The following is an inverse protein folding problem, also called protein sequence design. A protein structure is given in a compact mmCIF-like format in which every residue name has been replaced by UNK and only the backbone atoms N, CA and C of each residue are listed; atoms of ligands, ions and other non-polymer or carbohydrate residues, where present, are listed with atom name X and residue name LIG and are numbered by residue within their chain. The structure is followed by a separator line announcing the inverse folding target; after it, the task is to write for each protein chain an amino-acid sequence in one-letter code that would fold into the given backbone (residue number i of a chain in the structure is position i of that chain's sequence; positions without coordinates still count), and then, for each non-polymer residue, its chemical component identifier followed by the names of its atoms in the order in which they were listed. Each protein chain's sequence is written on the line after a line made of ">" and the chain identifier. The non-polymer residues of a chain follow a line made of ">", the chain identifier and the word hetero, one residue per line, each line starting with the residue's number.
data_IF_896442481089
#
_entry.id   IF_896442481089
#
_cell.length_a   1.000
_cell.length_b   1.000
_cell.length_c   1.000
_cell.angle_alpha   90.00
_cell.angle_beta   90.00
_cell.angle_gamma   90.00
#
_symmetry.space_group_name_H-M   'P 1'
#
loop_
_entity.id
_entity.type
_entity.pdbx_description
1 polymer ?
#
# COMPACT_ATOMS: atom_id res chain seq x y z
N UNK A 1 -15.27 -20.73 10.02
CA UNK A 1 -15.85 -20.02 8.42
C UNK A 1 -16.27 -18.78 7.96
N UNK A 2 -15.78 -17.99 7.02
CA UNK A 2 -16.74 -16.80 7.01
C UNK A 2 -17.75 -16.62 6.10
N UNK A 3 -18.74 -16.65 6.70
CA UNK A 3 -20.22 -16.58 5.47
C UNK A 3 -20.12 -16.24 4.40
N UNK A 4 -20.62 -16.41 3.26
CA UNK A 4 -20.62 -15.61 1.80
C UNK A 4 -21.35 -14.39 2.32
N UNK A 5 -22.28 -14.10 3.08
CA UNK A 5 -22.62 -12.91 3.39
C UNK A 5 -21.45 -11.91 3.82
N UNK A 6 -20.73 -12.25 4.60
CA UNK A 6 -19.34 -11.42 5.13
C UNK A 6 -18.11 -11.59 3.43
N UNK A 7 -18.32 -12.33 2.95
CA UNK A 7 -17.07 -12.49 1.87
C UNK A 7 -17.44 -11.26 1.10
N UNK A 8 -19.12 -11.46 0.42
CA UNK A 8 -19.46 -10.30 -0.02
C UNK A 8 -19.47 -8.74 0.45
N UNK A 9 -19.56 -8.40 1.61
CA UNK A 9 -18.79 -6.88 2.04
C UNK A 9 -17.92 -6.83 1.80
N UNK A 10 -16.78 -8.22 2.55
CA UNK A 10 -15.37 -7.38 2.68
C UNK A 10 -14.77 -7.56 1.00
N UNK A 11 -15.21 -8.49 0.12
CA UNK A 11 -14.89 -7.83 -1.43
C UNK A 11 -15.35 -6.27 -1.77
N UNK A 12 -16.68 -5.71 -1.74
CA UNK A 12 -17.03 -4.88 -1.97
C UNK A 12 -16.07 -3.45 -1.42
N UNK A 13 -15.90 -3.90 -0.21
CA UNK A 13 -14.91 -2.78 0.74
C UNK A 13 -13.22 -2.68 -0.30
N UNK A 14 -12.21 -4.18 -0.45
CA UNK A 14 -11.64 -4.33 -0.88
C UNK A 14 -11.87 -3.48 -2.60
N UNK A 15 -12.86 -3.93 -3.32
CA UNK A 15 -12.66 -3.60 -4.58
C UNK A 15 -12.71 -1.88 -4.30
N UNK A 16 -13.27 -1.46 -3.58
CA UNK A 16 -13.22 0.26 -3.22
C UNK A 16 -12.09 0.60 -2.85
N UNK A 17 -11.26 0.34 -2.38
CA UNK A 17 -9.93 0.43 -1.42
C UNK A 17 -9.57 0.21 -2.99
N UNK A 18 -9.51 -0.77 -3.63
CA UNK A 18 -8.56 -0.90 -5.03
C UNK A 18 -8.78 0.13 -5.74
N UNK A 19 -10.47 0.62 -5.60
CA UNK A 19 -10.44 1.77 -7.01
C UNK A 19 -9.57 3.26 -6.20
N UNK A 20 -9.67 3.70 -4.92
CA UNK A 20 -9.25 4.90 -4.09
C UNK A 20 -7.39 4.82 -4.73
N UNK A 21 -6.93 3.78 -4.23
CA UNK A 21 -5.42 3.08 -4.19
C UNK A 21 -5.12 3.70 -5.89
N UNK A 22 -5.51 2.26 -6.27
CA UNK A 22 -5.32 2.78 -8.19
C UNK A 22 -5.23 4.56 -8.51
N UNK A 23 -6.54 5.38 -8.06
CA UNK A 23 -6.68 6.98 -8.23
C UNK A 23 -5.37 7.89 -7.54
N UNK A 24 -5.41 6.77 -6.43
CA UNK A 24 -4.61 7.76 -5.59
C UNK A 24 -2.64 7.62 -5.73
N UNK A 25 -2.36 6.46 -6.49
CA UNK A 25 -1.00 5.95 -7.32
C UNK A 25 -1.17 6.76 -8.43
N UNK A 26 -2.21 6.90 -9.13
CA UNK A 26 -1.80 7.26 -10.56
C UNK A 26 -2.25 9.43 -10.69
N UNK A 27 -2.26 9.31 -9.31
CA UNK A 27 -2.11 11.16 -8.85
C UNK A 27 -1.00 11.49 -8.77
N UNK A 28 -0.35 10.71 -8.20
CA UNK A 28 0.79 10.45 -7.30
C UNK A 28 2.26 10.53 -8.61
N UNK A 29 1.86 9.66 -9.13
CA UNK A 29 2.69 9.48 -10.05
C UNK A 29 2.20 10.97 -11.35
N UNK A 30 1.54 11.49 -11.57
CA UNK A 30 1.13 12.79 -11.75
C UNK A 30 1.96 13.68 -11.55
N UNK A 31 1.72 13.58 -10.43
CA UNK A 31 2.45 15.08 -9.38
C UNK A 31 4.03 14.78 -9.46
N UNK A 32 4.50 13.65 -9.79
CA UNK A 32 6.09 13.69 -9.39
C UNK A 32 6.53 13.59 -10.94
N UNK A 33 5.85 13.40 -11.99
CA UNK A 33 6.15 13.66 -13.33
C UNK A 33 6.16 15.17 -13.94
N UNK A 34 5.21 15.74 -13.36
CA UNK A 34 5.12 17.31 -12.99
C UNK A 34 6.23 17.45 -12.64
N UNK A 35 6.72 17.27 -11.56
CA UNK A 35 7.96 18.18 -10.74
C UNK A 35 9.02 18.19 -12.15
N UNK A 36 8.89 16.69 -12.40
CA UNK A 36 9.91 16.62 -13.44
C UNK A 36 10.14 17.31 -14.43
N UNK A 37 8.63 17.25 -15.19
CA UNK A 37 8.40 17.67 -16.31
C UNK A 37 8.60 19.00 -16.61
N UNK A 38 8.08 19.71 -15.89
CA UNK A 38 7.84 21.28 -15.12
C UNK A 38 9.42 21.79 -15.20
N UNK A 39 9.81 21.47 -14.51
CA UNK A 39 11.66 21.42 -14.39
C UNK A 39 12.09 21.97 -15.76
N UNK A 40 12.08 20.84 -16.34
CA UNK A 40 13.01 20.50 -17.58
C UNK A 40 11.98 21.24 -18.56
N UNK A 41 11.11 21.60 -18.98
CA UNK A 41 10.42 22.21 -20.09
C UNK A 41 10.02 23.64 -19.67
N UNK A 42 9.81 24.07 -19.03
CA UNK A 42 8.78 25.72 -18.54
C UNK A 42 9.77 26.51 -18.17
N UNK A 43 10.32 26.02 -16.57
CA UNK A 43 10.46 26.74 -15.58
C UNK A 43 12.52 27.32 -16.16
N UNK A 44 12.93 26.47 -17.16
CA UNK A 44 14.27 26.82 -17.29
C UNK A 44 14.60 28.39 -17.97
N UNK A 45 13.32 28.82 -18.57
CA UNK A 45 13.30 30.04 -19.36
C UNK A 45 12.55 31.08 -18.07
N UNK A 46 12.19 30.65 -17.45
CA UNK A 46 11.76 32.29 -16.50
C UNK A 46 12.36 32.64 -15.43
N UNK A 47 13.67 31.89 -14.76
CA UNK A 47 13.96 32.79 -14.21
C UNK A 47 15.30 31.72 -13.18
N UNK A 48 16.16 32.42 -12.58
CA UNK A 48 16.92 31.57 -11.92
C UNK A 48 16.58 30.88 -10.69
N UNK A 49 16.73 29.77 -9.87
CA UNK A 49 16.23 28.85 -9.22
C UNK A 49 16.79 29.02 -8.16
N UNK A 50 16.73 29.29 -6.71
CA UNK A 50 17.16 29.23 -5.76
C UNK A 50 17.77 28.06 -4.73
N UNK A 51 19.20 27.67 -4.66
CA UNK A 51 19.30 26.44 -4.32
C UNK A 51 18.54 25.76 -3.49
N UNK A 52 17.77 26.49 -2.50
CA UNK A 52 16.85 25.95 -2.17
C UNK A 52 15.78 25.62 -2.25
N UNK A 53 14.96 26.07 -3.49
CA UNK A 53 13.97 25.67 -3.67
C UNK A 53 14.37 25.06 -4.69
N UNK A 54 15.41 24.17 -5.47
CA UNK A 54 15.86 23.14 -5.86
C UNK A 54 15.54 22.11 -4.97
N UNK A 55 16.69 21.90 -3.93
CA UNK A 55 16.25 21.36 -2.79
C UNK A 55 14.59 21.07 -2.53
N UNK A 56 14.23 21.97 -1.66
CA UNK A 56 12.62 21.73 -1.34
C UNK A 56 12.08 20.60 -2.49
N UNK A 57 12.52 21.20 -3.90
CA UNK A 57 11.49 20.60 -5.39
C UNK A 57 11.90 19.22 -5.01
N UNK A 58 13.47 18.56 -4.93
CA UNK A 58 14.01 17.43 -4.92
C UNK A 58 13.21 16.37 -3.62
N UNK A 59 13.30 17.12 -2.42
CA UNK A 59 12.49 16.69 -1.38
C UNK A 59 11.14 16.53 -1.50
N UNK A 60 10.30 17.44 -1.85
CA UNK A 60 9.07 16.80 -2.34
C UNK A 60 8.93 15.71 -3.10
N UNK A 61 9.78 15.45 -4.28
CA UNK A 61 9.42 14.74 -5.53
C UNK A 61 9.65 13.21 -4.54
N UNK A 62 10.89 13.06 -4.03
CA UNK A 62 11.17 11.73 -3.41
C UNK A 62 10.50 11.74 -2.08
N UNK A 63 9.68 12.47 -1.51
CA UNK A 63 8.61 12.07 -0.28
C UNK A 63 7.05 11.57 -1.52
N UNK A 64 7.10 11.92 -2.42
CA UNK A 64 6.03 11.89 -3.23
C UNK A 64 6.26 10.75 -3.81
N UNK A 65 7.06 9.98 -4.07
CA UNK A 65 7.36 8.35 -5.00
C UNK A 65 7.72 7.90 -4.01
N UNK A 66 8.41 7.81 -2.14
CA UNK A 66 7.88 6.91 -0.94
C UNK A 66 6.48 7.42 -0.85
N UNK A 67 5.69 7.59 -1.02
CA UNK A 67 4.65 8.07 -0.36
C UNK A 67 3.76 7.07 -1.66
N UNK A 68 4.10 6.90 -2.27
CA UNK A 68 3.27 6.04 -4.15
C UNK A 68 3.88 4.38 -3.59
N UNK A 69 5.36 4.54 -3.19
CA UNK A 69 5.57 3.37 -2.97
C UNK A 69 4.82 2.60 -1.78
N UNK A 70 4.45 3.13 -0.96
CA UNK A 70 3.80 2.43 0.42
C UNK A 70 2.04 2.44 -0.42
N UNK A 71 1.54 3.31 -1.47
CA UNK A 71 0.24 2.93 -1.90
C UNK A 71 0.29 1.69 -2.73
N UNK A 72 1.07 2.04 -3.57
CA UNK A 72 1.16 0.39 -4.29
C UNK A 72 1.76 -0.70 -3.88
N UNK A 73 2.32 -0.97 -2.65
CA UNK A 73 2.16 -1.82 -1.87
C UNK A 73 0.92 -2.65 -1.20
N UNK A 74 0.69 -1.42 -0.61
CA UNK A 74 -1.06 -1.61 0.03
C UNK A 74 -1.91 -2.41 -0.64
N UNK A 75 -2.06 -1.66 -2.17
CA UNK A 75 -2.79 -1.88 -3.46
C UNK A 75 -2.32 -3.67 -4.03
N UNK A 76 -1.08 -3.82 -4.06
CA UNK A 76 -0.36 -5.27 -4.24
C UNK A 76 -1.33 -6.18 -3.05
N UNK A 77 -1.26 -5.68 -2.11
CA UNK A 77 -2.06 -6.62 -0.44
C UNK A 77 -3.57 -6.48 -1.00
N UNK A 78 -4.16 -5.34 -1.10
CA UNK A 78 -5.46 -5.12 -1.71
C UNK A 78 -5.51 -6.40 -2.52
N UNK A 79 -5.29 -6.32 -3.82
CA UNK A 79 -5.13 -7.02 -5.02
C UNK A 79 -5.35 -9.02 -4.37
N UNK A 80 -4.36 -9.43 -3.97
CA UNK A 80 -4.23 -10.11 -3.31
C UNK A 80 -5.21 -11.02 -2.67
N UNK A 81 -5.70 -9.83 -1.54
CA UNK A 81 -6.60 -10.46 -0.74
C UNK A 81 -8.04 -10.70 -1.83
N UNK A 82 -8.26 -10.01 -3.09
CA UNK A 82 -9.15 -10.07 -3.43
C UNK A 82 -9.46 -11.71 -4.30
N UNK A 83 -8.02 -12.09 -4.97
CA UNK A 83 -7.93 -13.02 -5.47
C UNK A 83 -8.27 -14.35 -4.15
N UNK A 84 -7.65 -14.01 -2.99
CA UNK A 84 -7.88 -14.63 -2.24
C UNK A 84 -9.41 -15.37 -1.57
N UNK A 85 -10.39 -14.29 -2.11
CA UNK A 85 -11.78 -14.27 -1.88
C UNK A 85 -12.47 -15.01 -2.90
N UNK A 86 -11.43 -15.41 -4.46
CA UNK A 86 -11.63 -16.13 -5.56
C UNK A 86 -11.59 -17.48 -4.99
N UNK A 87 -10.32 -17.44 -4.98
CA UNK A 87 -9.76 -19.03 -4.45
C UNK A 87 -10.08 -19.53 -3.71
N UNK A 88 -11.31 -18.88 -2.37
CA UNK A 88 -12.24 -18.97 -1.17
C UNK A 88 -11.33 -19.57 -0.17
N UNK A 89 -10.04 -18.78 0.09
CA UNK A 89 -8.90 -18.66 1.40
C UNK A 89 -8.69 -17.36 2.02
N UNK A 90 -9.57 -16.74 1.85
CA UNK A 90 -10.03 -15.19 2.36
C UNK A 90 -10.13 -15.55 3.58
N UNK A 91 -9.65 -14.77 4.98
CA UNK A 91 -9.91 -15.41 6.11
C UNK A 91 -8.97 -16.51 6.78
N UNK A 92 -8.15 -16.90 6.19
CA UNK A 92 -7.30 -18.06 6.08
C UNK A 92 -5.65 -17.20 6.13
N UNK A 93 -5.02 -17.62 7.47
CA UNK A 93 -3.64 -16.99 7.31
C UNK A 93 -2.88 -17.74 6.22
N UNK A 94 -1.71 -16.94 6.16
CA UNK A 94 -1.03 -17.49 4.81
C UNK A 94 0.25 -17.86 5.59
N UNK A 95 0.64 -17.69 6.78
CA UNK A 95 1.35 -18.73 7.69
C UNK A 95 1.11 -19.77 8.10
N UNK A 96 0.41 -19.77 8.78
CA UNK A 96 0.32 -20.69 10.10
C UNK A 96 -1.46 -21.47 9.40
N UNK A 97 -2.09 -20.74 8.44
CA UNK A 97 -3.22 -21.49 7.91
C UNK A 97 -4.49 -21.96 9.08
N UNK A 98 -4.19 -20.63 10.10
CA UNK A 98 -5.34 -20.56 11.10
C UNK A 98 -6.20 -19.54 10.76
N UNK A 99 -7.20 -19.46 11.65
CA UNK A 99 -8.55 -18.60 11.13
C UNK A 99 -8.22 -16.77 11.42
N UNK A 100 -7.85 -16.22 10.59
CA UNK A 100 -8.09 -14.54 10.62
C UNK A 100 -9.19 -13.90 11.76
N UNK A 101 -9.00 -13.49 12.74
CA UNK A 101 -10.18 -12.69 13.27
C UNK A 101 -10.75 -11.98 12.35
N UNK A 102 -11.79 -12.14 12.40
CA UNK A 102 -12.64 -11.06 11.66
C UNK A 102 -12.70 -9.44 12.29
N UNK A 103 -12.85 -9.52 13.16
CA UNK A 103 -12.41 -8.18 13.97
C UNK A 103 -10.68 -7.23 13.41
N UNK A 104 -10.08 -8.22 12.69
CA UNK A 104 -8.91 -7.99 12.02
C UNK A 104 -9.37 -7.73 10.67
N UNK A 105 -9.72 -8.36 10.03
CA UNK A 105 -10.23 -8.38 8.61
C UNK A 105 -11.37 -6.98 8.76
N UNK A 106 -12.08 -6.35 9.85
CA UNK A 106 -12.46 -5.67 9.17
C UNK A 106 -12.18 -4.30 9.53
N UNK A 107 -10.55 -4.22 10.55
CA UNK A 107 -9.70 -2.84 10.30
C UNK A 107 -8.54 -3.07 9.07
N UNK A 108 -8.30 -4.13 8.98
CA UNK A 108 -7.32 -4.17 7.78
C UNK A 108 -7.66 -5.43 6.69
N UNK A 109 -8.73 -5.36 5.85
CA UNK A 109 -9.21 -6.23 5.32
C UNK A 109 -8.66 -6.77 4.35
N UNK A 110 -7.51 -5.93 3.91
CA UNK A 110 -6.42 -6.98 3.14
C UNK A 110 -5.41 -7.77 3.94
N UNK A 111 -5.74 -8.02 5.46
CA UNK A 111 -5.15 -8.45 6.56
C UNK A 111 -4.67 -10.05 5.72
N UNK A 112 -3.48 -10.68 5.13
CA UNK A 112 -3.23 -12.19 5.17
C UNK A 112 -2.48 -12.48 5.83
N UNK A 113 -2.45 -12.45 7.23
CA UNK A 113 -1.97 -13.45 8.12
C UNK A 113 -2.60 -12.49 9.85
N UNK A 114 -2.60 -13.95 10.34
CA UNK A 114 -3.44 -13.61 11.74
C UNK A 114 -2.27 -12.90 12.90
N UNK A 115 -2.72 -12.14 13.67
CA UNK A 115 -2.39 -11.36 14.56
C UNK A 115 -1.14 -11.87 15.24
N UNK A 116 -0.77 -13.23 15.32
CA UNK A 116 0.25 -13.65 15.60
C UNK A 116 1.40 -13.64 14.68
N UNK A 117 0.99 -13.81 13.71
CA UNK A 117 2.26 -14.23 12.97
C UNK A 117 2.64 -12.55 12.19
N UNK A 118 1.81 -11.97 12.12
CA UNK A 118 2.23 -10.51 11.89
C UNK A 118 3.33 -9.90 12.95
N UNK A 119 2.44 -10.16 14.23
CA UNK A 119 3.75 -9.92 15.36
C UNK A 119 5.36 -10.66 14.90
N UNK A 120 5.45 -11.79 14.88
CA UNK A 120 6.33 -12.43 14.48
C UNK A 120 6.97 -11.71 13.34
N UNK A 121 6.28 -11.79 12.17
CA UNK A 121 6.87 -9.86 11.41
C UNK A 121 7.84 -9.33 11.92
N UNK A 122 6.82 -8.62 12.38
CA UNK A 122 7.07 -7.08 12.44
C UNK A 122 8.44 -7.32 13.78
N UNK A 123 8.83 -8.31 14.01
CA UNK A 123 9.40 -8.24 15.60
C UNK A 123 10.50 -8.70 14.94
N UNK A 124 11.00 -9.77 13.74
CA UNK A 124 11.69 -10.44 13.66
C UNK A 124 12.22 -10.56 11.66
N UNK A 125 11.06 -9.88 11.30
CA UNK A 125 11.28 -9.99 9.98
C UNK A 125 11.70 -8.79 8.99
N UNK A 126 11.42 -8.86 7.82
CA UNK A 126 11.14 -7.86 6.68
C UNK A 126 13.24 -7.27 6.93
N UNK A 127 13.47 -7.96 6.34
CA UNK A 127 15.20 -7.86 6.15
C UNK A 127 16.01 -7.45 7.49
N UNK A 128 15.45 -7.31 8.55
CA UNK A 128 16.20 -7.24 9.75
C UNK A 128 16.37 -8.67 10.64
N UNK A 129 17.43 -8.65 11.20
CA UNK A 129 18.12 -9.86 11.78
C UNK A 129 16.85 -9.97 12.61
N UNK A 130 16.49 -11.29 12.72
CA UNK A 130 15.96 -12.04 13.60
C UNK A 130 16.64 -11.93 14.92
N UNK A 131 15.36 -11.17 15.83
CA UNK A 131 15.58 -11.13 17.01
C UNK A 131 15.76 -12.59 17.93
N UNK A 132 16.56 -12.85 18.75
CA UNK A 132 16.72 -14.32 19.39
C UNK A 132 15.45 -14.17 20.42
N UNK A 133 14.81 -15.21 20.49
CA UNK A 133 13.34 -15.00 21.75
C UNK A 133 14.11 -15.69 23.05
#
# INVERSE_FOLDING_TARGET
>A
MMKSTDLKVFRKTLEALRSRLRGDVSTMAEVALRHTGSDASGDLSRMPIHMADIGTDAYEQEFTLSLMANEEETLDLVERALERIKAKKFGTCEECDGVIAKKRLEAIPFAAMCIRCAEKMENGGFGRPRQPR
#
